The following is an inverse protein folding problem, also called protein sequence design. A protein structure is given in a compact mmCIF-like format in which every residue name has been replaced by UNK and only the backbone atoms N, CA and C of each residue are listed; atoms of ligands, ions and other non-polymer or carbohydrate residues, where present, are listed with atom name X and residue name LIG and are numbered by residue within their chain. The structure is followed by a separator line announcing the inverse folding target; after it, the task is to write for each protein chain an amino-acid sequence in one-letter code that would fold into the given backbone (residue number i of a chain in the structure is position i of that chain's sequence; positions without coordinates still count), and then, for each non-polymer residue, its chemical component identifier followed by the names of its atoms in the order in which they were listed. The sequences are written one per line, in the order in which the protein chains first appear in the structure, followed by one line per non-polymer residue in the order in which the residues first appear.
data_IF_030236478025
#
_entry.id   IF_030236478025
#
_cell.length_a   1.000
_cell.length_b   1.000
_cell.length_c   1.000
_cell.angle_alpha   90.00
_cell.angle_beta   90.00
_cell.angle_gamma   90.00
#
_symmetry.space_group_name_H-M   'P 1'
#
loop_
_entity.id
_entity.type
_entity.pdbx_description
1 polymer ?
#
# COMPACT_ATOMS: atom_id res chain seq x y z
N UNK A 1 2.30 -21.18 -3.77
CA UNK A 1 1.38 -20.08 -4.85
C UNK A 1 2.16 -19.20 -4.54
N UNK A 2 2.59 -18.13 -5.72
CA UNK A 2 3.22 -16.88 -5.31
C UNK A 2 2.35 -15.84 -4.35
N UNK A 3 2.59 -14.96 -3.36
CA UNK A 3 2.01 -13.97 -2.80
C UNK A 3 1.67 -12.88 -3.89
N UNK A 4 0.55 -12.77 -3.30
CA UNK A 4 0.39 -11.45 -4.89
C UNK A 4 -0.23 -10.27 -4.22
N UNK A 5 0.39 -9.31 -4.44
CA UNK A 5 0.53 -8.12 -3.77
C UNK A 5 -0.40 -7.61 -4.64
N UNK A 6 -1.80 -6.43 -4.69
CA UNK A 6 -2.61 -5.97 -5.43
C UNK A 6 -2.64 -4.52 -4.81
N UNK A 7 -3.01 -3.73 -6.23
CA UNK A 7 -2.85 -1.72 -6.38
C UNK A 7 -5.01 -2.19 -6.02
N UNK A 8 -5.43 -1.66 -4.84
CA UNK A 8 -6.84 -1.17 -4.91
C UNK A 8 -7.18 0.28 -4.62
N UNK A 9 -7.88 0.57 -5.59
CA UNK A 9 -8.19 2.00 -5.83
C UNK A 9 -9.65 2.27 -5.49
N UNK A 10 -10.07 1.66 -4.50
CA UNK A 10 -11.46 2.25 -3.23
C UNK A 10 -11.60 1.29 -2.57
N UNK A 11 -12.44 2.02 -1.57
CA UNK A 11 -12.69 1.45 0.03
C UNK A 11 -11.22 0.86 0.88
N UNK A 12 -11.35 -0.53 1.30
CA UNK A 12 -10.15 -0.77 1.67
C UNK A 12 -9.84 -2.14 1.44
N UNK A 13 -8.11 -2.36 2.29
CA UNK A 13 -7.88 -3.62 1.61
C UNK A 13 -8.55 -5.29 2.19
N UNK A 14 -9.40 -5.50 3.48
CA UNK A 14 -10.63 -6.35 3.63
C UNK A 14 -11.83 -6.11 3.05
N UNK A 15 -11.92 -5.12 2.33
CA UNK A 15 -13.70 -4.93 1.84
C UNK A 15 -13.06 -5.80 0.51
N UNK A 16 -12.01 -5.87 -0.06
CA UNK A 16 -11.62 -6.11 -1.29
C UNK A 16 -11.04 -7.14 -0.98
N UNK A 17 -11.05 -8.23 0.16
CA UNK A 17 -10.64 -9.82 0.12
C UNK A 17 -8.98 -9.72 0.26
N UNK A 18 -8.47 -8.35 0.78
CA UNK A 18 -7.40 -8.08 0.66
C UNK A 18 -7.15 -8.52 2.01
N UNK A 19 -5.80 -8.21 2.62
CA UNK A 19 -4.84 -7.51 3.94
C UNK A 19 -4.48 -6.18 3.83
N UNK A 20 -4.05 -5.59 4.93
CA UNK A 20 -3.18 -4.37 5.19
C UNK A 20 -2.02 -4.76 5.20
N UNK A 21 -0.78 -4.04 4.27
CA UNK A 21 0.57 -4.25 4.51
C UNK A 21 1.13 -3.56 5.92
N UNK A 22 1.34 -3.93 6.82
CA UNK A 22 1.56 -3.63 8.27
C UNK A 22 2.77 -3.32 8.96
N UNK A 23 3.92 -3.11 7.43
CA UNK A 23 5.19 -3.14 7.74
C UNK A 23 6.26 -2.37 6.96
N UNK A 24 6.77 -1.25 7.14
CA UNK A 24 7.41 -0.93 5.81
C UNK A 24 8.39 -1.85 5.24
N UNK A 25 8.79 -2.79 5.35
CA UNK A 25 9.76 -3.62 5.00
C UNK A 25 8.69 -4.82 4.02
N UNK A 26 7.84 -4.73 4.26
CA UNK A 26 6.75 -5.62 3.88
C UNK A 26 5.96 -5.04 2.61
N UNK A 27 5.86 -3.75 3.02
CA UNK A 27 5.73 -2.42 1.47
C UNK A 27 6.78 -2.34 0.97
N UNK A 28 7.66 -2.11 1.05
CA UNK A 28 9.43 -2.23 -0.13
C UNK A 28 9.04 -3.92 -0.76
N UNK A 29 9.00 -5.03 0.00
CA UNK A 29 8.79 -5.81 -0.61
C UNK A 29 7.58 -6.31 -2.04
N UNK A 30 6.64 -5.44 -1.59
CA UNK A 30 5.64 -5.32 -2.34
C UNK A 30 5.92 -3.95 -3.38
N UNK A 31 6.30 -3.66 -3.46
CA UNK A 31 6.64 -2.43 -4.61
C UNK A 31 7.66 -3.33 -5.52
N UNK A 32 8.54 -4.22 -4.98
CA UNK A 32 9.54 -4.60 -6.25
C UNK A 32 8.56 -5.53 -6.66
N UNK A 33 7.64 -6.65 -5.98
CA UNK A 33 6.83 -7.40 -6.69
C UNK A 33 5.61 -7.06 -7.79
N UNK A 34 5.19 -5.81 -7.29
CA UNK A 34 4.47 -5.26 -8.40
C UNK A 34 4.81 -4.68 -9.57
N UNK A 35 6.40 -4.76 -9.46
CA UNK A 35 7.35 -4.42 -10.98
C UNK A 35 6.67 -2.18 -10.98
N UNK A 36 6.47 -1.85 -10.13
CA UNK A 36 6.49 -0.73 -9.98
C UNK A 36 7.75 0.41 -10.35
N UNK A 37 8.32 -0.05 -11.66
CA UNK A 37 9.65 0.60 -12.40
C UNK A 37 10.70 0.70 -11.70
N UNK A 38 11.13 0.26 -10.34
CA UNK A 38 11.92 0.03 -9.93
C UNK A 38 11.49 1.66 -8.97
N UNK A 39 10.82 1.96 -8.29
CA UNK A 39 10.80 3.13 -7.54
C UNK A 39 11.33 3.17 -6.18
N UNK A 40 11.52 3.80 -6.10
CA UNK A 40 12.23 4.40 -5.03
C UNK A 40 10.93 4.87 -3.83
N UNK A 41 11.21 3.87 -2.37
CA UNK A 41 10.55 4.43 -1.70
C UNK A 41 10.59 6.21 -1.23
N UNK A 42 9.38 6.88 -1.23
CA UNK A 42 9.64 7.84 -0.81
C UNK A 42 9.86 8.38 0.55
N UNK A 43 10.93 8.95 1.65
CA UNK A 43 10.94 9.10 2.46
C UNK A 43 9.52 9.60 3.72
N UNK A 44 9.35 9.30 4.71
CA UNK A 44 7.96 8.61 5.81
C UNK A 44 7.57 10.44 5.64
N UNK A 45 8.60 11.54 5.68
CA UNK A 45 7.86 12.57 6.12
C UNK A 45 7.58 13.35 4.81
N UNK A 46 7.48 12.77 3.26
CA UNK A 46 6.97 13.31 2.60
C UNK A 46 5.79 13.76 2.78
N UNK A 47 5.31 14.85 2.79
CA UNK A 47 3.83 16.36 2.73
C UNK A 47 3.09 15.31 1.87
N UNK A 48 3.31 14.38 0.31
CA UNK A 48 2.80 14.12 -0.50
C UNK A 48 1.96 12.73 -0.31
N UNK A 49 0.72 12.33 -0.11
CA UNK A 49 0.29 11.07 -0.68
C UNK A 49 0.36 10.30 0.89
N UNK A 50 -0.71 10.40 1.80
CA UNK A 50 -1.08 10.27 3.59
C UNK A 50 -1.60 8.67 4.00
N UNK A 51 -2.30 8.09 2.64
CA UNK A 51 -2.69 6.85 2.95
C UNK A 51 -2.39 5.96 3.97
N UNK A 52 -3.21 5.74 4.90
CA UNK A 52 -2.60 4.60 5.59
C UNK A 52 -1.85 3.45 5.19
N UNK A 53 -0.83 2.88 5.96
CA UNK A 53 -0.27 1.74 5.37
C UNK A 53 0.96 1.95 4.10
N UNK A 54 0.32 1.24 3.13
CA UNK A 54 1.46 0.63 1.97
C UNK A 54 0.44 1.31 0.74
N UNK A 55 0.87 2.37 -0.41
CA UNK A 55 -0.01 2.97 -0.68
C UNK A 55 0.85 3.76 -2.07
N UNK A 56 0.55 3.67 -3.53
CA UNK A 56 0.66 3.96 -4.42
C UNK A 56 0.30 5.69 -5.01
N UNK A 57 1.33 6.63 -5.67
CA UNK A 57 0.59 8.01 -5.71
C UNK A 57 0.39 8.01 -7.09
N UNK A 58 -1.20 8.12 -7.73
CA UNK A 58 -1.60 7.92 -8.87
C UNK A 58 -1.44 8.86 -10.52
N UNK A 59 -1.20 10.50 -9.77
CA UNK A 59 -0.69 10.65 -11.10
C UNK A 59 0.89 10.01 -11.65
N UNK A 60 1.04 9.12 -10.80
CA UNK A 60 2.65 8.55 -10.76
C UNK A 60 2.75 7.18 -11.10
N UNK A 61 1.74 6.08 -11.11
CA UNK A 61 1.18 4.92 -11.27
C UNK A 61 2.32 4.63 -11.26
N UNK A 62 2.99 3.81 -9.90
CA UNK A 62 4.33 3.18 -9.84
C UNK A 62 5.58 3.67 -9.67
N UNK A 63 5.74 5.22 -9.64
CA UNK A 63 7.19 5.24 -9.53
C UNK A 63 7.02 5.97 -8.10
N UNK A 64 6.22 6.05 -7.29
CA UNK A 64 6.87 6.47 -6.16
C UNK A 64 5.83 5.32 -4.74
N UNK A 65 6.19 4.80 -3.97
CA UNK A 65 5.25 4.07 -2.66
C UNK A 65 5.55 4.74 -1.76
N UNK A 66 4.49 4.56 -1.19
CA UNK A 66 4.54 5.84 0.22
C UNK A 66 3.87 4.54 1.53
N UNK A 67 4.78 4.97 2.65
CA UNK A 67 4.57 3.78 3.83
C UNK A 67 4.44 4.49 4.90
N UNK A 68 3.38 4.70 5.70
CA UNK A 68 2.82 5.49 7.11
C UNK A 68 2.61 4.50 7.89
N UNK A 69 2.65 4.50 9.20
CA UNK A 69 1.90 3.45 10.54
C UNK A 69 1.17 4.42 10.91
N UNK A 70 0.35 5.67 10.73
CA UNK A 70 -0.56 6.38 11.14
C UNK A 70 -1.81 5.88 10.45
N UNK A 71 -2.31 5.29 11.44
CA UNK A 71 -3.97 4.74 10.46
C UNK A 71 -4.86 5.74 11.00
N UNK A 72 -4.60 7.02 11.41
CA UNK A 72 -6.01 8.11 11.18
C UNK A 72 -5.05 9.52 11.88
N UNK A 73 -6.20 10.64 11.66
CA UNK A 73 -5.03 11.56 11.73
C UNK A 73 -4.81 12.48 10.68
N UNK A 74 -3.26 13.37 11.11
CA UNK A 74 -2.96 14.30 10.09
C UNK A 74 -1.48 14.10 10.10
N UNK A 75 -0.75 14.33 8.79
CA UNK A 75 0.75 14.38 8.76
C UNK A 75 1.00 15.85 8.07
N UNK A 76 0.85 16.58 9.53
CA UNK A 76 1.17 18.30 8.90
C UNK A 76 -0.58 18.63 8.68
N UNK A 77 -0.38 19.32 7.45
CA UNK A 77 -1.34 19.87 6.98
C UNK A 77 -2.83 19.24 6.24
N UNK A 78 -2.48 17.90 6.20
CA UNK A 78 -3.78 17.00 5.64
C UNK A 78 -4.07 15.69 5.96
N UNK A 79 -4.87 15.24 5.93
CA UNK A 79 -5.77 13.74 6.73
C UNK A 79 -5.16 12.24 6.36
N UNK A 80 -4.51 11.72 6.89
CA UNK A 80 -4.31 10.12 6.68
C UNK A 80 -5.75 9.73 5.70
N UNK A 81 -5.91 9.56 5.10
CA UNK A 81 -7.38 8.32 4.68
C UNK A 81 -6.97 6.89 4.97
N UNK A 82 -8.52 6.54 5.60
CA UNK A 82 -8.62 5.15 6.50
C UNK A 82 -8.82 4.59 5.22
N UNK A 83 -8.97 4.94 4.35
CA UNK A 83 -9.58 4.05 2.97
C UNK A 83 -8.24 4.65 1.84
N UNK A 84 -8.50 3.28 0.43
CA UNK A 84 -7.78 3.61 0.04
C UNK A 84 -8.72 4.47 -1.52
N UNK A 85 -7.91 5.27 -2.10
CA UNK A 85 -8.74 6.49 -3.07
C UNK A 85 -7.71 6.42 -4.50
N UNK A 86 -8.90 6.55 -5.49
CA UNK A 86 -8.09 6.41 -7.01
C UNK A 86 -7.07 7.05 -7.07
N UNK A 87 -6.77 8.63 -6.46
CA UNK A 87 -5.30 9.50 -6.30
C UNK A 87 -4.41 8.98 -5.60
N UNK A 88 -4.82 7.77 -4.39
CA UNK A 88 -3.58 7.26 -3.60
C UNK A 88 -4.18 6.09 -3.87
N UNK A 89 -4.28 4.90 -4.12
CA UNK A 89 -4.68 3.43 -4.33
C UNK A 89 -3.55 3.05 -3.06
N UNK A 90 -4.36 1.76 -2.69
CA UNK A 90 -3.37 0.97 -1.40
C UNK A 90 -2.59 -0.11 -2.25
N UNK A 91 -1.41 -0.18 -2.13
CA UNK A 91 -0.82 -1.44 -1.55
C UNK A 91 -1.75 -2.92 -0.74
N UNK A 92 -2.44 -3.87 -0.81
CA UNK A 92 -2.80 -4.95 -0.50
C UNK A 92 -2.30 -6.30 -0.35
N UNK A 93 -2.38 -6.72 0.65
CA UNK A 93 -1.38 -8.12 0.74
C UNK A 93 -2.19 -9.24 0.50
N UNK A 94 -2.10 -10.64 0.16
CA UNK A 94 -3.14 -11.84 0.22
C UNK A 94 -3.26 -12.37 1.10
N UNK A 95 -4.35 -12.75 2.07
CA UNK A 95 -5.00 -12.85 3.36
C UNK A 95 -4.26 -14.05 3.27
N UNK A 96 -4.20 -14.61 4.62
CA UNK A 96 -3.67 -15.43 5.45
C UNK A 96 -4.06 -16.64 4.93
N UNK A 97 -5.43 -16.94 4.70
CA UNK A 97 -5.81 -18.32 3.87
C UNK A 97 -5.77 -18.75 1.91
N UNK A 98 -4.36 -18.07 1.50
CA UNK A 98 -4.02 -18.25 0.26
C UNK A 98 -2.63 -19.26 0.42
N UNK A 99 -2.23 -19.63 1.43
CA UNK A 99 -0.88 -20.44 1.84
C UNK A 99 -1.56 -21.78 1.29
N UNK A 100 -2.00 -22.43 -0.29
CA UNK A 100 -2.04 -23.42 0.14
C UNK A 100 -0.97 -24.47 0.62
N UNK A 101 -0.94 -25.44 1.55
CA UNK A 101 0.05 -26.13 1.88
C UNK A 101 -0.21 -27.26 0.70
N UNK A 102 1.08 -27.17 -0.04
CA UNK A 102 1.34 -28.37 -1.23
C UNK A 102 2.02 -29.43 -0.64
N UNK A 103 1.54 -30.68 -0.34
CA UNK A 103 2.21 -31.59 -0.22
C UNK A 103 2.12 -32.51 -1.58
#
# INVERSE_FOLDING_TARGET
RPVTYAIVPSGTCPSNGYQWITSREECNAASFELLLAGAPIKPEDSNENRVMWCSVWEPHAGQWVHWNNQTTGSIGRSEVPTECRAENPCICKPGLAKFHNGN
#
